data_IF_776707078336
#
_entry.id   IF_776707078336
#
_cell.length_a   1.000
_cell.length_b   1.000
_cell.length_c   1.000
_cell.angle_alpha   90.00
_cell.angle_beta   90.00
_cell.angle_gamma   90.00
#
_symmetry.space_group_name_H-M   'P 1'
#
loop_
_entity.id
_entity.type
_entity.pdbx_description
1 polymer ?
#
# COMPACT_ATOMS: atom_id res chain seq x y z
N UNK A 1 6.03 6.30 13.31
CA UNK A 1 4.92 6.22 12.33
C UNK A 1 5.22 5.24 11.92
N UNK A 2 3.32 4.15 11.26
CA UNK A 2 3.11 3.41 10.82
C UNK A 2 3.71 3.58 9.07
N UNK A 3 4.12 2.49 8.51
CA UNK A 3 4.17 2.29 7.28
C UNK A 3 3.97 0.93 6.93
N UNK A 4 3.47 0.89 5.63
CA UNK A 4 3.12 -0.03 4.25
C UNK A 4 4.42 0.14 3.60
N UNK A 5 4.76 -1.46 3.15
CA UNK A 5 5.44 -1.37 2.07
C UNK A 5 4.53 -1.17 0.44
N UNK A 6 5.78 -0.84 -0.39
CA UNK A 6 5.29 -0.51 -2.00
C UNK A 6 6.26 -1.38 -2.46
N UNK A 7 5.85 -2.09 -3.17
CA UNK A 7 6.93 -2.90 -4.65
C UNK A 7 6.57 -2.55 -6.07
N UNK A 8 7.54 -2.61 -6.65
CA UNK A 8 7.45 -2.36 -8.19
C UNK A 8 7.47 -3.76 -9.21
N UNK A 9 7.67 -4.74 -8.03
CA UNK A 9 7.61 -5.90 -8.77
C UNK A 9 6.33 -6.73 -8.87
N UNK A 10 6.28 -6.82 -10.70
CA UNK A 10 4.78 -6.85 -10.89
C UNK A 10 4.44 -8.76 -11.06
N UNK A 11 5.90 -9.68 -10.61
CA UNK A 11 5.89 -10.85 -10.73
C UNK A 11 4.94 -11.24 -8.99
N UNK A 12 4.97 -10.46 -8.48
CA UNK A 12 4.15 -10.66 -6.95
C UNK A 12 2.88 -11.06 -7.29
N UNK A 13 2.19 -12.24 -7.07
CA UNK A 13 1.11 -12.75 -6.74
C UNK A 13 0.04 -11.72 -6.25
N UNK A 14 -0.88 -11.12 -6.87
CA UNK A 14 -1.99 -9.99 -6.56
C UNK A 14 -2.72 -10.60 -5.36
N UNK A 15 -2.72 -10.16 -3.86
CA UNK A 15 -3.50 -10.79 -2.87
C UNK A 15 -4.59 -9.78 -2.63
N UNK A 16 -5.69 -9.95 -1.60
CA UNK A 16 -6.96 -9.12 -1.39
C UNK A 16 -6.26 -8.34 -0.41
N UNK A 17 -5.06 -8.02 0.48
CA UNK A 17 -4.20 -7.01 1.15
C UNK A 17 -2.92 -6.51 0.16
N UNK A 18 -3.69 -6.50 -1.21
CA UNK A 18 -2.81 -5.86 -2.00
C UNK A 18 -3.46 -4.81 -2.83
N UNK A 19 -3.27 -3.32 -3.23
CA UNK A 19 -3.55 -2.43 -3.56
C UNK A 19 -2.20 -1.68 -4.97
N UNK A 20 -3.09 -1.75 -6.22
CA UNK A 20 -2.75 -1.93 -6.97
C UNK A 20 -2.76 -0.32 -7.15
N UNK A 21 -1.52 0.15 -7.70
CA UNK A 21 -1.44 2.01 -7.58
C UNK A 21 -0.46 2.15 -8.97
N UNK A 22 -1.44 3.04 -10.06
CA UNK A 22 -0.82 3.45 -11.21
C UNK A 22 -0.73 4.63 -11.27
N UNK A 23 0.29 5.18 -12.16
CA UNK A 23 0.16 6.34 -12.43
C UNK A 23 0.24 7.52 -11.10
N UNK A 24 0.76 7.09 -10.47
CA UNK A 24 1.42 7.63 -9.08
C UNK A 24 2.56 8.42 -9.41
N UNK A 25 2.86 9.91 -9.24
CA UNK A 25 4.04 10.77 -9.75
C UNK A 25 4.80 10.32 -8.70
N UNK A 26 6.34 9.79 -9.26
CA UNK A 26 7.41 9.49 -8.43
C UNK A 26 7.43 8.05 -8.19
N UNK A 27 6.44 7.67 -8.51
CA UNK A 27 6.32 5.89 -8.33
C UNK A 27 6.40 5.13 -9.58
N UNK A 28 6.51 4.00 -9.61
CA UNK A 28 7.22 3.28 -10.83
C UNK A 28 5.58 3.12 -11.55
N UNK A 29 5.41 3.22 -12.63
CA UNK A 29 4.08 3.08 -13.74
C UNK A 29 2.91 2.03 -12.67
N UNK A 30 3.34 1.04 -12.40
CA UNK A 30 2.97 0.29 -11.86
C UNK A 30 3.69 -0.31 -10.93
N UNK A 31 2.61 -0.03 -9.43
CA UNK A 31 3.18 -0.22 -7.73
C UNK A 31 2.35 -1.02 -7.46
N UNK A 32 2.38 -2.12 -6.36
CA UNK A 32 1.85 -2.56 -5.49
C UNK A 32 2.17 -2.11 -3.82
N UNK A 33 1.37 -1.73 -3.03
CA UNK A 33 0.51 -1.39 -1.73
C UNK A 33 0.47 -2.70 -1.56
N UNK A 34 1.26 -3.23 -0.57
CA UNK A 34 1.38 -4.44 0.44
C UNK A 34 0.57 -4.17 2.22
N UNK A 35 -0.33 -4.31 2.45
CA UNK A 35 -1.02 -4.01 3.51
C UNK A 35 -1.02 -5.27 4.33
N UNK A 36 -0.41 -5.94 4.05
CA UNK A 36 0.13 -7.04 4.88
C UNK A 36 1.70 -6.93 5.74
N UNK A 37 1.90 -5.84 4.88
CA UNK A 37 3.51 -5.58 5.37
C UNK A 37 3.72 -4.41 5.87
N UNK A 38 2.91 -4.09 7.10
CA UNK A 38 2.66 -2.75 8.24
C UNK A 38 3.72 -3.37 9.45
N UNK A 39 4.76 -2.32 9.71
CA UNK A 39 5.66 -1.92 10.49
C UNK A 39 5.43 0.04 11.23
N UNK A 40 6.12 -0.25 12.30
CA UNK A 40 6.18 0.61 12.66
C UNK A 40 7.31 1.40 12.19
N UNK A 41 7.89 2.44 11.68
CA UNK A 41 8.84 2.79 11.48
C UNK A 41 9.40 4.58 12.26
N UNK A 42 10.65 4.64 12.50
CA UNK A 42 11.17 5.52 13.10
C UNK A 42 11.32 7.11 12.35
N UNK A 43 10.31 8.27 12.36
CA UNK A 43 10.19 9.15 11.38
C UNK A 43 11.81 9.59 10.96
N UNK A 44 12.31 9.59 11.80
CA UNK A 44 14.24 9.98 11.18
C UNK A 44 14.58 8.88 10.11
N UNK A 45 13.93 7.86 9.95
CA UNK A 45 14.39 6.92 8.53
C UNK A 45 13.40 7.75 7.28
N UNK A 46 12.55 8.08 7.74
CA UNK A 46 11.33 9.07 6.17
C UNK A 46 12.46 10.08 5.56
N UNK A 47 12.32 9.76 4.24
CA UNK A 47 13.02 10.53 3.19
C UNK A 47 12.64 11.71 2.50
N UNK A 48 12.01 11.72 1.68
CA UNK A 48 10.90 12.52 0.96
C UNK A 48 9.70 12.33 0.73
N UNK A 49 8.63 13.39 -0.02
CA UNK A 49 7.64 13.30 0.25
C UNK A 49 7.96 13.16 -1.46
N UNK A 50 6.99 11.66 -1.60
CA UNK A 50 6.78 11.17 -3.56
C UNK A 50 5.49 12.56 -3.77
N UNK A 51 4.38 11.95 -3.25
CA UNK A 51 3.01 12.04 -3.68
C UNK A 51 1.82 11.58 -2.63
N UNK A 52 0.55 11.41 -2.96
CA UNK A 52 -0.30 11.14 -2.68
C UNK A 52 -1.42 10.33 -3.26
N UNK A 53 -2.00 9.64 -2.93
CA UNK A 53 -3.02 8.37 -4.11
C UNK A 53 -4.02 9.19 -3.66
N UNK A 54 -5.69 9.03 -4.53
CA UNK A 54 -6.43 9.60 -5.13
C UNK A 54 -7.47 8.84 -3.91
N UNK A 55 -8.97 9.93 -4.03
CA UNK A 55 -9.80 9.32 -3.01
C UNK A 55 -10.10 7.88 -2.61
N UNK A 56 -10.30 7.01 -4.26
CA UNK A 56 -10.91 5.84 -4.65
C UNK A 56 -9.75 4.67 -4.35
N UNK A 57 -8.45 5.35 -4.52
CA UNK A 57 -7.43 4.20 -4.07
C UNK A 57 -7.17 3.78 -2.50
N UNK A 58 -7.57 5.15 -1.58
CA UNK A 58 -7.85 5.54 -0.56
C UNK A 58 -8.72 4.69 0.22
N UNK A 59 -9.81 4.46 -0.38
CA UNK A 59 -11.36 3.49 0.16
C UNK A 59 -10.24 2.16 0.14
N UNK A 60 -9.95 1.65 -1.31
CA UNK A 60 -9.40 0.30 -1.72
C UNK A 60 -7.91 0.23 -0.68
N UNK A 61 -7.59 1.43 -0.01
CA UNK A 61 -6.17 0.83 0.89
C UNK A 61 -6.91 0.28 2.02
N UNK A 62 -7.75 1.23 2.49
CA UNK A 62 -8.95 0.70 3.79
C UNK A 62 -9.39 -0.68 4.08
N UNK A 63 -10.01 -0.62 2.81
CA UNK A 63 -10.58 -1.97 2.50
C UNK A 63 -9.51 -3.34 2.92
N UNK A 64 -8.35 -3.08 2.02
CA UNK A 64 -7.35 -4.16 1.68
C UNK A 64 -6.28 -4.19 3.17
N UNK A 65 -6.69 -3.21 4.36
CA UNK A 65 -6.19 -2.70 5.58
C UNK A 65 -7.14 -3.12 6.77
N UNK A 66 -8.41 -3.23 6.72
CA UNK A 66 -9.11 -4.39 6.93
C UNK A 66 -9.31 -5.38 6.95
N UNK A 67 -8.84 -6.07 5.84
CA UNK A 67 -8.66 -7.59 5.77
C UNK A 67 -7.01 -8.12 6.05
N UNK A 68 -5.97 -7.50 6.01
CA UNK A 68 -5.01 -7.60 6.74
C UNK A 68 -4.98 -7.50 8.19
N UNK A 69 -5.74 -7.29 8.91
CA UNK A 69 -5.56 -7.07 10.08
C UNK A 69 -7.12 -7.90 10.87
N UNK A 70 -7.60 -8.90 9.97
CA UNK A 70 -8.85 -9.97 10.45
C UNK A 70 -10.14 -8.36 10.92
N UNK A 71 -9.88 -7.65 10.43
CA UNK A 71 -11.59 -6.90 10.50
C UNK A 71 -12.56 -6.99 9.25
N UNK A 72 -12.10 -7.78 8.41
CA UNK A 72 -12.62 -7.97 7.04
C UNK A 72 -12.69 -9.72 6.80
N UNK A 73 -14.61 -10.27 5.99
CA UNK A 73 -13.78 -11.50 5.30
C UNK A 73 -13.37 -10.88 4.03
N UNK A 74 -12.42 -12.43 3.23
CA UNK A 74 -11.61 -12.57 2.17
C UNK A 74 -12.17 -12.97 1.00
N UNK A 75 -13.64 -13.24 1.45
CA UNK A 75 -15.15 -13.61 0.69
C UNK A 75 -15.64 -12.56 -0.06
#
# INVERSE_FOLDING_TARGET
VVAAAITSRRDKTHLSTHVLLEDVPGLAPTSLLLLEQIRTVDRRRLRGYIGQINKKKMKETDTALAISVGLRSLA
#
